data_IF_154938078922
#
_entry.id   IF_154938078922
#
_cell.length_a   1.000
_cell.length_b   1.000
_cell.length_c   1.000
_cell.angle_alpha   90.00
_cell.angle_beta   90.00
_cell.angle_gamma   90.00
#
_symmetry.space_group_name_H-M   'P 1'
#
loop_
_entity.id
_entity.type
_entity.pdbx_description
1 polymer ?
#
# COMPACT_ATOMS: atom_id res chain seq x y z
N UNK A 1 3.18 6.96 -3.43
CA UNK A 1 3.39 8.47 -2.70
C UNK A 1 1.54 8.64 -2.21
N UNK A 2 0.36 7.86 -2.94
CA UNK A 2 -0.69 7.50 -2.25
C UNK A 2 -0.93 6.96 -0.84
N UNK A 3 -0.67 5.63 -0.67
CA UNK A 3 -0.54 4.37 -0.27
C UNK A 3 0.11 5.11 0.87
N UNK A 4 1.29 5.20 0.76
CA UNK A 4 2.41 6.38 2.38
C UNK A 4 1.64 7.04 3.08
N UNK A 5 1.14 7.69 2.36
CA UNK A 5 -0.01 9.40 3.07
C UNK A 5 -1.35 8.70 3.71
N UNK A 6 -1.41 7.23 3.10
CA UNK A 6 -2.79 7.12 3.77
C UNK A 6 -2.50 5.48 5.06
N UNK A 7 -1.43 5.34 4.89
CA UNK A 7 -0.79 4.32 6.46
C UNK A 7 -0.38 5.44 7.24
N UNK A 8 0.39 6.14 7.12
CA UNK A 8 1.15 7.16 8.13
C UNK A 8 -0.35 8.14 8.64
N UNK A 9 -0.89 8.66 8.12
CA UNK A 9 -2.55 9.14 8.92
C UNK A 9 -3.29 8.36 9.23
N UNK A 10 -3.76 6.82 9.10
CA UNK A 10 -4.27 5.94 9.59
C UNK A 10 -3.41 5.59 11.28
N UNK A 11 -2.80 5.27 10.89
CA UNK A 11 -1.61 4.57 11.75
C UNK A 11 -1.52 5.97 13.63
N UNK A 12 -1.26 7.11 13.02
CA UNK A 12 -1.23 8.23 13.48
C UNK A 12 -2.91 8.82 14.44
N UNK A 13 -4.06 8.09 13.75
CA UNK A 13 -5.03 8.32 13.95
C UNK A 13 -5.41 7.00 14.98
N UNK A 14 -5.01 6.31 14.63
CA UNK A 14 -5.51 4.73 15.34
C UNK A 14 -4.68 4.93 16.83
N UNK A 15 -3.26 5.35 16.68
CA UNK A 15 -2.70 5.91 17.65
C UNK A 15 -3.69 6.86 18.73
N UNK A 16 -3.86 7.92 18.18
CA UNK A 16 -5.00 9.00 18.66
C UNK A 16 -6.27 8.03 19.56
N UNK A 17 -6.48 7.38 18.40
CA UNK A 17 -7.93 6.42 19.21
C UNK A 17 -7.63 5.74 20.25
N UNK A 18 -6.81 4.59 20.35
CA UNK A 18 -6.51 3.84 21.32
C UNK A 18 -5.79 4.23 22.75
N UNK A 19 -5.13 5.44 22.42
CA UNK A 19 -4.75 6.03 23.31
C UNK A 19 -5.23 7.48 23.92
N UNK A 20 -6.74 7.23 23.90
CA UNK A 20 -7.76 8.69 24.19
C UNK A 20 -7.35 9.84 24.33
N UNK A 21 -6.22 10.14 23.00
CA UNK A 21 -5.54 11.67 23.55
C UNK A 21 -6.64 12.98 22.86
N UNK A 22 -7.43 12.01 21.62
CA UNK A 22 -8.32 13.18 21.11
C UNK A 22 -9.79 12.71 21.01
N UNK A 23 -10.61 13.72 20.42
CA UNK A 23 -12.03 12.85 20.43
C UNK A 23 -12.11 12.54 19.15
N UNK A 24 -11.04 11.94 18.59
CA UNK A 24 -11.29 10.97 16.94
C UNK A 24 -12.55 9.41 17.72
N UNK A 25 -13.34 9.44 17.38
CA UNK A 25 -14.59 8.08 17.72
C UNK A 25 -13.90 7.46 16.28
N UNK A 26 -14.86 6.37 16.51
CA UNK A 26 -15.11 5.24 15.48
C UNK A 26 -15.63 5.50 14.59
N UNK A 27 -16.80 6.13 14.76
CA UNK A 27 -17.51 7.16 13.19
C UNK A 27 -16.99 7.40 12.20
N UNK A 28 -15.73 8.80 13.47
CA UNK A 28 -15.05 9.60 12.36
C UNK A 28 -14.17 9.08 11.56
N UNK A 29 -13.17 7.89 11.90
CA UNK A 29 -12.79 7.06 11.54
C UNK A 29 -13.25 6.17 10.67
N UNK A 30 -14.04 5.95 10.07
CA UNK A 30 -14.86 5.18 9.68
C UNK A 30 -15.34 6.05 8.18
N UNK A 31 -15.65 7.32 8.58
CA UNK A 31 -16.27 7.81 7.41
C UNK A 31 -14.93 9.08 6.74
N UNK A 32 -13.75 9.09 7.25
CA UNK A 32 -12.52 9.51 6.82
C UNK A 32 -11.85 8.57 6.08
N UNK A 33 -11.61 7.29 6.64
CA UNK A 33 -11.49 5.96 5.58
C UNK A 33 -12.55 4.99 4.96
N UNK A 34 -12.85 5.49 4.57
CA UNK A 34 -14.44 4.50 4.02
C UNK A 34 -13.88 3.04 2.88
N UNK A 35 -14.45 1.87 3.32
CA UNK A 35 -13.93 0.70 3.23
C UNK A 35 -12.31 0.78 3.20
N UNK A 36 -11.62 1.28 3.46
CA UNK A 36 -10.15 0.93 3.80
C UNK A 36 -9.70 -0.78 4.65
N UNK A 37 -9.43 -1.58 4.10
CA UNK A 37 -8.89 -2.94 4.70
C UNK A 37 -8.53 -2.21 6.16
N UNK A 38 -7.14 -1.83 5.85
CA UNK A 38 -6.43 -1.20 6.56
C UNK A 38 -7.10 -0.98 7.90
N UNK A 39 -8.06 -0.07 8.08
CA UNK A 39 -8.63 0.47 9.00
C UNK A 39 -9.94 -0.60 10.06
N UNK A 40 -9.91 -1.27 8.76
CA UNK A 40 -10.86 -2.85 9.03
C UNK A 40 -10.17 -3.81 9.98
N UNK A 41 -9.29 -3.80 9.68
CA UNK A 41 -7.65 -4.90 10.43
C UNK A 41 -7.83 -4.46 11.51
N UNK A 42 -7.59 -2.81 12.12
CA UNK A 42 -7.59 -2.29 13.11
C UNK A 42 -8.85 -2.33 14.68
N UNK A 43 -9.85 -2.01 13.75
CA UNK A 43 -10.84 -2.44 14.81
C UNK A 43 -11.79 -3.96 14.32
N UNK A 44 -11.16 -4.35 13.86
CA UNK A 44 -11.24 -6.22 13.79
C UNK A 44 -10.89 -6.61 14.96
N UNK A 45 -10.88 -7.44 16.12
CA UNK A 45 -10.46 -7.76 17.16
C UNK A 45 -9.95 -6.33 18.57
N UNK A 46 -10.48 -5.59 18.40
CA UNK A 46 -10.21 -4.57 19.51
C UNK A 46 -10.21 -5.34 20.64
N UNK A 47 -10.98 -6.43 21.30
CA UNK A 47 -10.73 -7.43 22.25
C UNK A 47 -9.54 -7.58 22.71
N UNK A 48 -8.90 -8.67 21.00
CA UNK A 48 -7.26 -8.76 21.38
C UNK A 48 -6.29 -7.79 21.12
N UNK A 49 -6.28 -6.70 20.93
CA UNK A 49 -5.55 -5.88 20.95
C UNK A 49 -5.55 -5.41 22.01
N UNK A 50 -6.51 -5.55 23.02
CA UNK A 50 -5.97 -5.48 24.54
C UNK A 50 -5.29 -6.34 25.75
N UNK A 51 -5.21 -6.92 24.59
CA UNK A 51 -4.24 -8.61 25.20
C UNK A 51 -2.83 -8.15 24.77
N UNK A 52 -2.28 -7.43 24.02
CA UNK A 52 -1.06 -6.70 23.77
C UNK A 52 -0.61 -5.29 24.26
N UNK A 53 0.89 -5.19 24.26
CA UNK A 53 1.27 -3.79 24.09
C UNK A 53 0.56 -3.12 23.07
N UNK A 54 -0.32 -2.73 22.60
CA UNK A 54 -0.91 -2.23 21.00
C UNK A 54 -0.03 -1.47 20.81
N UNK A 55 0.85 -0.37 21.39
CA UNK A 55 1.50 0.50 21.02
C UNK A 55 2.79 0.33 20.23
N UNK A 56 3.70 -0.89 20.77
CA UNK A 56 4.80 -1.61 20.45
C UNK A 56 4.44 -2.37 19.68
N UNK A 57 3.41 -3.02 19.52
CA UNK A 57 2.56 -3.86 18.12
C UNK A 57 2.96 -2.79 16.46
N UNK A 58 1.87 -1.70 17.13
CA UNK A 58 1.76 -0.83 15.98
C UNK A 58 3.17 -0.06 15.54
N UNK A 59 3.99 0.36 16.65
CA UNK A 59 5.17 0.52 16.13
C UNK A 59 5.90 -0.37 15.45
N UNK A 60 6.14 -1.76 15.88
CA UNK A 60 7.13 -2.48 15.24
C UNK A 60 6.17 -2.80 13.67
N UNK A 61 5.01 -2.90 13.29
CA UNK A 61 4.39 -3.67 12.52
C UNK A 61 4.31 -1.66 11.03
N UNK A 62 4.54 -0.76 11.72
CA UNK A 62 4.79 0.40 10.90
C UNK A 62 5.93 0.84 10.22
N UNK A 63 6.90 0.14 11.32
CA UNK A 63 8.37 0.67 11.14
C UNK A 63 8.48 -0.93 9.84
N UNK A 64 8.15 -1.85 9.98
CA UNK A 64 8.02 -2.61 9.03
C UNK A 64 8.15 -2.46 7.81
N UNK A 65 6.72 -1.74 7.56
CA UNK A 65 6.16 -1.34 6.53
C UNK A 65 6.82 0.23 5.95
N UNK A 66 7.41 0.79 6.36
CA UNK A 66 8.29 1.20 6.13
C UNK A 66 9.27 1.03 5.56
N UNK A 67 9.79 0.17 5.93
CA UNK A 67 11.13 -0.37 5.10
C UNK A 67 10.92 -0.72 3.82
N UNK A 68 9.77 -1.04 3.17
CA UNK A 68 9.63 -1.80 1.88
C UNK A 68 8.68 -0.79 1.26
N UNK A 69 8.16 0.12 1.66
CA UNK A 69 7.00 1.09 1.01
C UNK A 69 7.76 2.04 0.17
N UNK A 70 7.67 2.43 -0.79
CA UNK A 70 7.59 3.48 -1.99
C UNK A 70 8.86 3.22 -2.95
N UNK A 71 8.80 2.21 -2.83
CA UNK A 71 9.82 1.57 -3.95
C UNK A 71 9.61 0.07 -4.94
N UNK A 72 9.83 -0.16 -5.94
CA UNK A 72 9.36 -1.49 -6.39
C UNK A 72 10.28 -2.48 -5.86
N UNK A 73 9.96 -3.82 -5.46
CA UNK A 73 10.56 -5.08 -4.82
C UNK A 73 10.83 -5.93 -5.54
N UNK A 74 12.18 -6.35 -4.95
CA UNK A 74 12.40 -7.69 -5.43
C UNK A 74 12.25 -9.21 -5.37
N UNK A 75 11.84 -10.13 -6.00
CA UNK A 75 11.20 -11.32 -5.32
C UNK A 75 12.58 -11.74 -4.21
N UNK A 76 13.79 -11.44 -3.66
CA UNK A 76 14.06 -11.71 -2.34
C UNK A 76 13.90 -10.55 -1.57
N UNK A 77 13.56 -9.29 -1.85
CA UNK A 77 13.12 -8.91 -0.97
C UNK A 77 11.16 -8.84 0.04
N UNK A 78 10.56 -9.50 -1.14
CA UNK A 78 9.52 -10.33 -0.66
C UNK A 78 9.42 -11.42 -0.28
N UNK A 79 10.79 -12.14 -0.57
CA UNK A 79 11.02 -13.11 0.52
C UNK A 79 11.60 -13.23 2.04
N UNK A 80 11.85 -11.73 2.50
CA UNK A 80 12.37 -11.37 3.57
C UNK A 80 11.47 -11.04 4.13
N UNK A 81 10.55 -10.05 2.94
CA UNK A 81 8.65 -9.25 3.58
C UNK A 81 8.17 -10.70 4.51
N UNK A 82 8.33 -11.94 3.51
CA UNK A 82 7.00 -13.11 4.12
C UNK A 82 8.21 -13.63 5.56
N UNK A 83 9.59 -13.93 5.54
CA UNK A 83 9.91 -14.10 6.82
C UNK A 83 10.08 -13.09 7.55
N UNK A 84 9.90 -11.65 7.45
CA UNK A 84 9.29 -11.10 8.40
C UNK A 84 8.13 -11.25 8.91
N UNK A 85 7.38 -11.52 8.19
CA UNK A 85 5.89 -11.65 8.79
C UNK A 85 5.71 -12.73 9.86
N UNK A 86 6.52 -13.70 9.70
CA UNK A 86 6.90 -15.01 10.11
C UNK A 86 7.08 -15.12 11.08
N UNK A 87 8.12 -13.76 11.10
CA UNK A 87 8.69 -13.68 12.59
C UNK A 87 8.28 -12.96 13.65
N UNK A 88 7.19 -11.98 12.66
CA UNK A 88 5.93 -10.99 13.59
C UNK A 88 5.52 -11.90 14.15
N UNK A 89 4.52 -12.56 13.55
CA UNK A 89 3.49 -13.49 13.85
C UNK A 89 3.88 -14.20 15.18
N UNK A 90 4.93 -14.89 15.00
CA UNK A 90 5.81 -15.49 16.05
C UNK A 90 5.82 -14.69 17.43
N UNK A 91 6.59 -13.61 17.20
CA UNK A 91 6.81 -12.79 18.42
C UNK A 91 5.62 -12.65 19.35
N UNK A 92 4.43 -12.26 18.28
CA UNK A 92 3.22 -11.57 19.21
C UNK A 92 1.96 -12.49 19.61
N UNK A 93 2.25 -13.31 18.64
CA UNK A 93 0.90 -15.08 18.58
C UNK A 93 -0.61 -14.35 19.22
N UNK A 94 -0.46 -13.48 18.21
CA UNK A 94 -1.91 -12.60 18.11
C UNK A 94 -2.61 -12.66 17.44
N UNK A 95 -4.09 -12.26 17.25
CA UNK A 95 -4.93 -12.81 15.79
C UNK A 95 -4.63 -10.97 15.46
N UNK A 96 -5.28 -10.01 16.61
CA UNK A 96 -5.16 -9.07 15.94
C UNK A 96 -3.89 -7.99 15.42
N UNK A 97 -3.16 -8.90 15.77
CA UNK A 97 -1.23 -8.43 15.23
C UNK A 97 -1.09 -9.19 13.68
N UNK A 98 -1.63 -10.43 13.88
CA UNK A 98 -1.54 -11.13 12.30
C UNK A 98 -2.66 -10.43 11.21
N UNK A 99 -3.59 -9.89 12.02
CA UNK A 99 -4.70 -8.77 10.98
C UNK A 99 -3.83 -7.73 10.19
N UNK A 100 -3.32 -7.16 11.34
CA UNK A 100 -2.68 -5.69 10.64
C UNK A 100 -1.52 -6.24 9.91
N UNK A 101 -0.43 -7.49 10.15
CA UNK A 101 0.42 -7.12 8.95
C UNK A 101 0.29 -7.90 8.18
N UNK A 102 -0.72 -8.66 7.77
CA UNK A 102 -1.54 -9.32 6.70
C UNK A 102 -2.09 -7.74 5.72
N UNK A 103 -3.11 -7.30 6.24
CA UNK A 103 -3.06 -5.76 5.91
C UNK A 103 -2.51 -4.77 5.02
N UNK A 104 -1.37 -4.67 5.95
CA UNK A 104 -0.05 -3.63 5.55
C UNK A 104 0.64 -4.48 3.99
N UNK A 105 0.55 -6.40 4.58
CA UNK A 105 1.04 -6.42 3.06
C UNK A 105 0.46 -6.51 2.24
N UNK A 106 -1.30 -6.66 1.69
CA UNK A 106 -1.64 -6.38 1.22
C UNK A 106 -1.71 -4.85 0.43
N UNK A 107 -1.31 -4.05 1.32
CA UNK A 107 -0.47 -2.70 0.84
C UNK A 107 0.69 -2.59 0.04
N UNK A 108 1.44 -2.77 0.37
CA UNK A 108 2.99 -3.50 -0.40
C UNK A 108 2.41 -4.04 -1.63
N UNK A 109 1.88 -5.24 -1.72
CA UNK A 109 1.44 -5.72 -2.53
C UNK A 109 1.01 -5.24 -3.86
N UNK A 110 -0.59 -4.32 -3.67
CA UNK A 110 -1.01 -3.05 -4.32
C UNK A 110 -0.18 -2.22 -4.80
N UNK A 111 0.85 -1.87 -4.16
CA UNK A 111 1.62 -0.38 -4.24
C UNK A 111 3.00 -0.86 -5.32
N UNK A 112 3.55 -2.24 -5.20
CA UNK A 112 3.96 -2.95 -6.09
C UNK A 112 3.73 -3.06 -7.43
N UNK A 113 2.58 -3.67 -7.59
CA UNK A 113 1.38 -3.57 -8.94
C UNK A 113 1.56 -3.34 -9.51
N UNK A 114 0.76 -1.80 -8.53
CA UNK A 114 0.52 -0.04 -9.99
C UNK A 114 1.88 0.06 -9.79
N UNK A 115 3.23 0.08 -9.18
CA UNK A 115 4.28 0.59 -10.13
C UNK A 115 4.40 -0.09 -11.12
N UNK A 116 5.09 -1.53 -10.89
CA UNK A 116 4.93 -2.08 -11.98
C UNK A 116 4.19 -2.31 -13.50
N UNK A 117 2.57 -1.86 -13.07
CA UNK A 117 1.97 -1.53 -14.15
C UNK A 117 1.85 -0.13 -14.98
N UNK A 118 2.57 0.42 -14.38
CA UNK A 118 3.35 1.70 -14.88
C UNK A 118 4.76 1.81 -15.54
N UNK A 119 5.03 0.42 -15.92
CA UNK A 119 5.83 0.99 -16.74
C UNK A 119 5.37 1.73 -18.27
N UNK A 120 6.10 2.08 -19.01
CA UNK A 120 5.84 2.95 -20.32
C UNK A 120 5.43 1.97 -21.22
N UNK A 121 4.33 1.48 -21.28
CA UNK A 121 3.97 0.70 -23.07
C UNK A 121 3.24 1.79 -23.42
N UNK A 122 3.34 2.63 -23.91
CA UNK A 122 2.93 3.57 -24.78
C UNK A 122 4.37 4.28 -25.30
N UNK A 123 5.41 3.72 -26.02
CA UNK A 123 6.24 3.92 -27.63
C UNK A 123 5.10 3.19 -28.50
N UNK A 124 4.23 3.85 -28.93
CA UNK A 124 3.97 3.19 -30.22
C UNK A 124 5.19 3.37 -30.94
N UNK A 125 5.08 2.52 -31.88
CA UNK A 125 6.29 2.10 -32.76
C UNK A 125 5.46 3.14 -34.21
N UNK A 126 5.47 3.72 -33.90
CA UNK A 126 5.46 4.80 -35.98
C UNK A 126 6.35 4.18 -36.66
N UNK A 127 5.85 3.11 -37.09
CA UNK A 127 7.13 2.49 -38.45
C UNK A 127 7.10 3.85 -38.95
N UNK A 128 8.59 4.04 -39.96
CA UNK A 128 8.69 5.24 -40.74
C UNK A 128 8.55 4.16 -42.37
N UNK A 129 7.60 5.47 -42.75
CA UNK A 129 7.73 4.87 -44.39
C UNK A 129 7.98 6.49 -44.46
N UNK A 130 9.71 6.51 -45.11
CA UNK A 130 9.83 7.37 -46.00
C UNK A 130 10.24 6.55 -47.39
N UNK A 131 9.83 7.18 -48.59
CA UNK A 131 9.78 7.37 -50.05
C UNK A 131 8.64 8.56 -50.31
N UNK A 132 9.41 9.68 -50.35
CA UNK A 132 9.43 10.15 -52.11
C UNK A 132 8.97 10.03 -53.12
N UNK A 133 8.15 11.22 -54.13
CA UNK A 133 8.22 10.64 -55.18
C UNK A 133 6.43 11.68 -55.58
N UNK A 134 6.57 13.14 -55.30
CA UNK A 134 6.38 13.57 -56.78
C UNK A 134 5.92 13.59 -58.20
N UNK A 135 4.67 13.78 -58.11
CA UNK A 135 4.25 14.57 -59.79
C UNK A 135 2.71 15.38 -59.82
N UNK A 136 3.17 16.50 -60.24
CA UNK A 136 2.02 17.63 -60.84
C UNK A 136 1.38 16.76 -62.66
N UNK A 137 -0.10 17.20 -61.98
CA UNK A 137 -0.62 17.29 -63.64
C UNK A 137 -1.73 17.95 -63.29
N UNK A 138 -1.35 19.03 -64.00
CA UNK A 138 -2.02 20.21 -64.69
C UNK A 138 -2.19 19.30 -65.90
N UNK A 139 -3.66 19.32 -66.52
CA UNK A 139 -4.24 18.92 -67.76
C UNK A 139 -4.97 20.17 -68.19
N UNK A 140 -5.06 21.00 -68.95
CA UNK A 140 -5.65 21.89 -70.15
C UNK A 140 -6.66 20.46 -71.37
N UNK A 141 -8.02 21.20 -71.67
CA UNK A 141 -8.60 20.72 -72.73
C UNK A 141 -9.68 21.45 -73.38
#
# INVERSE_FOLDING_TARGET
MVYQVLVKNLFNDMFAFFNGKQTMDLKTLAETYPDEPLLRAFISGLDQALSVPYNDVMKQCYAFYKKYNGRELSEEEWRDIVDGVQIYNQKWQNTWCRGLILALLSILEKEDKDRKGKTPTEKHPEEGETEEGQQEMDTAA
#
